data_IF_988575400764
#
_entry.id   IF_988575400764
#
_cell.length_a   1.000
_cell.length_b   1.000
_cell.length_c   1.000
_cell.angle_alpha   90.00
_cell.angle_beta   90.00
_cell.angle_gamma   90.00
#
_symmetry.space_group_name_H-M   'P 1'
#
loop_
_entity.id
_entity.type
_entity.pdbx_description
1 polymer ?
#
# COMPACT_ATOMS: atom_id res chain seq x y z
N UNK A 1 -9.15 -5.56 11.87
CA UNK A 1 -9.81 -5.05 9.93
C UNK A 1 -8.67 -4.76 8.93
N UNK A 2 -7.68 -3.74 9.22
CA UNK A 2 -6.63 -3.18 8.22
C UNK A 2 -5.67 -4.67 8.09
N UNK A 3 -5.20 -5.16 8.96
CA UNK A 3 -4.21 -6.50 8.67
C UNK A 3 -4.81 -7.37 8.23
N UNK A 4 -5.92 -7.36 7.67
CA UNK A 4 -6.83 -8.79 7.00
C UNK A 4 -6.88 -8.11 5.41
N UNK A 5 -6.93 -6.97 5.28
CA UNK A 5 -7.29 -5.95 3.98
C UNK A 5 -6.12 -5.79 3.31
N UNK A 6 -5.15 -5.23 3.97
CA UNK A 6 -3.56 -5.36 3.88
C UNK A 6 -2.87 -6.89 3.14
N UNK A 7 -3.45 -7.84 4.45
CA UNK A 7 -2.84 -9.26 4.01
C UNK A 7 -3.23 -9.43 2.44
N UNK A 8 -4.57 -9.10 2.21
CA UNK A 8 -5.43 -9.86 1.18
C UNK A 8 -4.77 -8.88 0.09
N UNK A 9 -4.51 -7.34 -0.25
CA UNK A 9 -4.58 -6.90 -1.18
C UNK A 9 -2.33 -6.83 -1.61
N UNK A 10 -2.14 -7.35 -0.44
CA UNK A 10 -0.54 -7.43 -0.65
C UNK A 10 -0.51 -8.84 -1.64
N UNK A 11 -1.01 -9.49 -1.02
CA UNK A 11 -1.35 -10.94 -1.65
C UNK A 11 -1.38 -10.81 -2.91
N UNK A 12 -2.75 -9.93 -3.56
CA UNK A 12 -2.94 -9.88 -4.89
C UNK A 12 -1.88 -9.31 -5.72
N UNK A 13 -1.35 -8.65 -4.98
CA UNK A 13 -0.46 -7.98 -5.89
C UNK A 13 0.74 -8.64 -6.16
N UNK A 14 1.14 -9.39 -5.10
CA UNK A 14 2.37 -10.46 -4.82
C UNK A 14 2.46 -11.21 -6.34
N UNK A 15 1.36 -11.92 -6.31
CA UNK A 15 0.97 -12.56 -7.96
C UNK A 15 1.68 -11.93 -8.89
N UNK A 16 1.25 -10.59 -9.02
CA UNK A 16 2.28 -10.30 -10.40
C UNK A 16 1.46 -10.79 -11.74
N UNK A 17 0.10 -10.63 -12.21
CA UNK A 17 -0.34 -11.63 -12.98
C UNK A 17 0.04 -10.93 -14.85
N UNK A 18 -0.02 -9.26 -14.44
CA UNK A 18 -0.19 -8.65 -15.77
C UNK A 18 1.71 -8.81 -15.45
N UNK A 19 2.06 -8.16 -16.88
CA UNK A 19 3.41 -7.92 -17.50
C UNK A 19 3.04 -6.27 -17.37
N UNK A 20 2.26 -5.49 -17.22
CA UNK A 20 2.38 -4.17 -16.79
C UNK A 20 1.18 -3.82 -15.83
N UNK A 21 0.84 -2.53 -14.87
CA UNK A 21 0.26 -2.29 -14.27
C UNK A 21 -0.99 -2.63 -13.11
N UNK A 22 -0.05 -3.65 -12.41
CA UNK A 22 -0.53 -4.80 -11.43
C UNK A 22 -0.79 -3.31 -10.37
N UNK A 23 0.04 -3.00 -9.91
CA UNK A 23 -0.02 -1.96 -8.94
C UNK A 23 -1.54 -1.01 -9.27
N UNK A 24 -1.68 -0.27 -10.46
CA UNK A 24 -3.10 0.11 -11.18
C UNK A 24 -4.51 -0.61 -10.55
N UNK A 25 -4.31 -2.22 -11.10
CA UNK A 25 -4.93 -3.05 -11.42
C UNK A 25 -5.79 -3.14 -9.53
N UNK A 26 -4.74 -3.49 -9.04
CA UNK A 26 -4.93 -3.67 -7.57
C UNK A 26 -5.35 -2.60 -7.05
N UNK A 27 -5.33 -1.65 -6.79
CA UNK A 27 -5.78 -0.53 -6.35
C UNK A 27 -7.40 0.07 -7.04
N UNK A 28 -7.18 -0.31 -8.19
CA UNK A 28 -8.92 -0.29 -9.02
C UNK A 28 -9.75 -1.31 -8.04
N UNK A 29 -9.44 -2.70 -7.72
CA UNK A 29 -9.89 -3.85 -7.55
C UNK A 29 -10.25 -3.24 -6.24
N UNK A 30 -9.29 -3.31 -5.31
CA UNK A 30 -9.46 -2.69 -3.59
C UNK A 30 -10.32 -1.36 -3.28
N UNK A 31 -10.70 -0.24 -4.30
CA UNK A 31 -11.35 0.67 -4.04
C UNK A 31 -12.86 0.15 -4.40
N UNK A 32 -13.01 -1.04 -5.68
CA UNK A 32 -14.47 -1.56 -5.76
C UNK A 32 -14.99 -2.24 -4.90
N UNK A 33 -14.05 -2.91 -4.17
CA UNK A 33 -13.83 -4.35 -3.63
C UNK A 33 -14.64 -3.63 -2.24
N UNK A 34 -13.75 -2.20 -1.46
CA UNK A 34 -14.01 -1.45 -0.22
C UNK A 34 -15.81 -1.13 -0.46
N UNK A 35 -15.81 -0.75 -1.78
CA UNK A 35 -17.42 -0.05 -1.92
C UNK A 35 -18.44 -0.71 -1.80
N UNK A 36 -18.22 -2.41 -1.90
CA UNK A 36 -19.15 -3.42 -1.90
C UNK A 36 -19.19 -3.61 -0.34
N UNK A 37 -18.48 -3.09 0.79
CA UNK A 37 -18.57 -3.13 2.10
C UNK A 37 -19.46 -1.87 2.76
N UNK A 38 -19.70 -0.72 1.85
CA UNK A 38 -20.12 0.55 2.33
C UNK A 38 -19.53 1.64 2.34
N UNK A 39 -17.52 1.63 2.03
CA UNK A 39 -16.81 2.42 2.15
C UNK A 39 -16.60 3.38 1.23
N UNK A 40 -16.99 4.77 1.43
CA UNK A 40 -16.97 5.82 0.64
C UNK A 40 -15.27 6.30 0.05
N UNK A 41 -14.77 5.67 -0.11
CA UNK A 41 -13.59 5.70 -1.41
C UNK A 41 -13.40 5.64 -2.34
N UNK A 42 -12.66 6.87 -3.00
CA UNK A 42 -12.07 7.18 -4.29
C UNK A 42 -10.43 6.66 -4.73
N UNK A 43 -10.42 7.26 -5.23
CA UNK A 43 -8.30 7.06 -6.01
C UNK A 43 -7.68 8.25 -5.37
N UNK A 44 -8.44 9.11 -4.57
CA UNK A 44 -7.66 9.88 -4.57
C UNK A 44 -6.37 10.05 -3.42
N UNK A 45 -6.31 9.09 -2.59
CA UNK A 45 -5.37 8.66 -1.40
C UNK A 45 -4.06 8.22 -2.04
N UNK A 46 -4.40 7.54 -3.18
CA UNK A 46 -3.87 6.47 -4.15
C UNK A 46 -2.73 7.20 -5.21
N UNK A 47 -3.35 8.11 -5.55
CA UNK A 47 -2.86 9.20 -6.43
C UNK A 47 -1.78 10.25 -5.32
N UNK A 48 -2.15 10.21 -4.41
CA UNK A 48 -1.44 11.49 -3.66
C UNK A 48 0.20 10.87 -2.90
N UNK A 49 -0.60 9.43 -2.81
CA UNK A 49 0.24 9.03 -2.11
C UNK A 49 1.46 7.35 -3.01
N UNK A 50 1.56 8.05 -4.45
CA UNK A 50 1.33 6.57 -5.32
C UNK A 50 2.57 6.15 -4.84
N UNK A 51 3.96 6.70 -4.92
CA UNK A 51 5.24 5.64 -4.56
C UNK A 51 5.29 5.14 -4.04
N UNK A 52 4.75 6.02 -2.53
CA UNK A 52 4.85 5.37 -1.37
C UNK A 52 3.74 4.05 -1.48
N UNK A 53 2.59 3.95 -1.75
CA UNK A 53 1.94 2.94 -2.03
C UNK A 53 2.34 2.15 -2.88
N UNK A 54 3.14 1.58 -3.58
CA UNK A 54 3.93 1.20 -4.37
C UNK A 54 5.13 0.70 -3.68
N UNK A 55 6.21 1.20 -3.33
CA UNK A 55 6.81 1.08 -2.32
C UNK A 55 6.83 0.27 -0.76
N UNK A 56 5.31 0.47 -0.64
CA UNK A 56 5.51 0.43 0.88
C UNK A 56 4.51 -1.97 0.49
N UNK A 57 4.11 -1.45 -0.63
CA UNK A 57 3.70 -3.32 -1.60
C UNK A 57 4.55 -4.00 -1.47
N UNK A 58 5.96 -3.36 -2.33
CA UNK A 58 7.56 -3.59 -2.12
C UNK A 58 7.64 -4.47 -0.78
N UNK A 59 7.75 -3.67 -0.14
CA UNK A 59 8.24 -4.03 1.34
C UNK A 59 7.64 -5.18 1.84
N UNK A 60 6.19 -4.91 1.88
CA UNK A 60 5.52 -5.82 2.81
C UNK A 60 5.57 -7.59 1.88
N UNK A 61 6.60 -7.02 0.97
CA UNK A 61 6.48 -8.54 0.20
C UNK A 61 8.06 -8.88 0.01
N UNK A 62 8.63 -8.18 0.57
CA UNK A 62 10.15 -8.45 0.62
C UNK A 62 10.59 -9.45 1.26
N UNK A 63 11.26 -10.49 0.30
CA UNK A 63 11.72 -11.51 0.29
C UNK A 63 13.37 -11.79 1.09
N UNK A 64 14.28 -10.88 0.63
CA UNK A 64 16.08 -10.76 0.47
C UNK A 64 16.06 -9.40 1.40
N UNK A 65 15.17 -8.05 1.58
CA UNK A 65 15.67 -7.40 2.22
C UNK A 65 14.21 -7.50 3.24
N UNK A 66 14.90 -6.95 4.54
CA UNK A 66 13.70 -7.20 5.83
C UNK A 66 12.63 -6.87 5.50
N UNK A 67 11.47 -7.50 5.87
CA UNK A 67 10.16 -7.40 5.32
C UNK A 67 9.75 -5.92 6.34
N UNK A 68 8.85 -5.13 5.54
CA UNK A 68 8.56 -3.97 6.78
C UNK A 68 7.28 -3.76 6.30
N UNK A 69 6.01 -4.67 6.64
CA UNK A 69 4.62 -4.41 6.66
C UNK A 69 3.87 -3.07 7.12
N UNK A 70 4.78 -2.52 8.31
CA UNK A 70 4.13 -1.17 8.54
C UNK A 70 3.92 0.11 7.79
N UNK A 71 4.66 0.25 6.93
CA UNK A 71 4.58 1.09 5.57
C UNK A 71 3.03 0.94 5.20
N UNK A 72 2.71 -0.44 5.04
CA UNK A 72 1.59 -0.64 4.20
C UNK A 72 0.39 -0.57 5.03
N UNK A 73 0.77 -1.13 6.38
CA UNK A 73 -0.09 -0.87 7.51
C UNK A 73 -0.16 0.48 7.88
N UNK A 74 0.68 1.68 7.79
CA UNK A 74 0.10 3.23 7.69
C UNK A 74 -0.96 3.33 6.81
N UNK A 75 -0.67 3.20 6.01
CA UNK A 75 -1.27 3.42 4.20
C UNK A 75 -3.03 2.79 5.10
N UNK A 76 -3.61 1.64 5.08
CA UNK A 76 -4.26 1.21 5.49
C UNK A 76 -5.36 1.52 6.75
N UNK A 77 -4.19 2.41 7.68
CA UNK A 77 -5.03 3.45 8.61
C UNK A 77 -5.30 4.19 8.59
N UNK A 78 -4.79 4.91 7.70
CA UNK A 78 -5.44 6.37 7.15
C UNK A 78 -6.31 6.25 6.45
N UNK A 79 -5.99 5.52 5.71
CA UNK A 79 -7.42 4.94 4.16
C UNK A 79 -8.57 4.89 5.19
N UNK A 80 -8.76 3.55 6.27
CA UNK A 80 -10.13 2.70 6.46
C UNK A 80 -10.24 3.54 8.00
N UNK A 81 -9.57 4.12 8.85
CA UNK A 81 -10.13 4.67 10.20
C UNK A 81 -9.43 6.42 10.03
N UNK A 82 -9.43 6.92 9.18
CA UNK A 82 -8.72 8.44 9.55
C UNK A 82 -7.53 8.89 9.70
N UNK A 83 -6.86 7.61 9.89
CA UNK A 83 -5.46 8.07 10.80
C UNK A 83 -4.59 8.77 9.91
N UNK A 84 -3.88 9.79 10.71
CA UNK A 84 -2.52 10.97 10.40
C UNK A 84 -1.42 10.07 10.38
N UNK A 85 -1.13 8.87 9.90
CA UNK A 85 0.42 8.52 9.93
C UNK A 85 0.99 9.08 8.55
N UNK A 86 2.70 9.49 8.88
CA UNK A 86 2.90 9.78 7.67
C UNK A 86 3.15 9.35 6.43
N UNK A 87 2.54 9.44 5.30
CA UNK A 87 2.82 8.75 4.03
C UNK A 87 3.46 9.70 3.29
N UNK A 88 4.95 10.49 3.50
CA UNK A 88 5.92 10.46 2.66
C UNK A 88 6.72 9.41 2.33
N UNK A 89 7.12 9.25 1.21
CA UNK A 89 8.18 8.81 0.71
C UNK A 89 9.86 8.75 1.05
N UNK A 90 10.13 10.39 1.02
CA UNK A 90 11.11 10.69 1.55
C UNK A 90 11.26 10.35 3.16
N UNK A 91 10.51 10.40 4.03
CA UNK A 91 10.71 9.58 5.26
C UNK A 91 10.44 7.94 5.10
N UNK A 92 9.82 7.49 4.45
CA UNK A 92 10.19 6.19 4.41
C UNK A 92 11.49 5.37 4.05
N UNK A 93 11.94 6.02 3.02
CA UNK A 93 13.38 5.69 2.99
C UNK A 93 14.34 5.92 4.17
N UNK A 94 14.25 7.38 4.46
CA UNK A 94 15.29 7.63 5.46
C UNK A 94 15.11 6.40 6.70
N UNK A 95 13.81 5.77 7.31
CA UNK A 95 13.13 5.11 8.26
C UNK A 95 14.05 3.64 7.44
N UNK A 96 14.88 3.47 5.86
CA UNK A 96 15.47 2.43 5.64
C UNK A 96 16.66 2.80 5.55
N UNK A 97 17.36 3.48 5.87
CA UNK A 97 18.58 4.43 5.46
C UNK A 97 18.92 4.05 4.29
N UNK A 98 17.98 4.12 2.90
CA UNK A 98 18.17 3.94 1.60
C UNK A 98 18.31 5.35 1.00
N UNK A 99 18.53 6.56 1.83
CA UNK A 99 19.14 7.74 1.42
C UNK A 99 20.93 7.74 1.42
N UNK A 100 21.43 6.93 1.88
CA UNK A 100 22.90 7.33 1.67
C UNK A 100 23.50 5.99 1.29
N UNK A 101 23.01 5.35 0.10
CA UNK A 101 23.66 4.51 -0.70
C UNK A 101 24.20 5.10 -2.13
#
# INVERSE_FOLDING_TARGET
MVKKIQHFISGIWQIHPFREGNTRTVTVFLIQYLREFGFDIDNTPFQQHSKYFRDALVLDNAKILQRRPEFLTAFFENLLLGGQNDLSSEKMYLDLDLYFS
#
